data_IF_838653695569
#
_entry.id   IF_838653695569
#
_cell.length_a   1.000
_cell.length_b   1.000
_cell.length_c   1.000
_cell.angle_alpha   90.00
_cell.angle_beta   90.00
_cell.angle_gamma   90.00
#
_symmetry.space_group_name_H-M   'P 1'
#
loop_
_entity.id
_entity.type
_entity.pdbx_description
1 polymer ?
#
# COMPACT_ATOMS: atom_id res chain seq x y z
N UNK A 1 -0.16 13.90 8.81
CA UNK A 1 0.65 13.54 9.86
C UNK A 1 1.13 12.15 8.97
N UNK A 2 0.14 11.34 8.23
CA UNK A 2 0.44 10.04 7.25
C UNK A 2 1.20 10.08 6.36
N UNK A 3 1.14 11.37 5.78
CA UNK A 3 2.06 11.84 4.42
C UNK A 3 3.37 12.31 5.43
N UNK A 4 3.46 12.36 6.34
CA UNK A 4 5.15 12.80 7.13
C UNK A 4 5.67 11.11 7.22
N UNK A 5 5.13 10.26 7.95
CA UNK A 5 5.36 8.99 7.79
C UNK A 5 5.61 7.98 6.73
N UNK A 6 4.97 8.05 6.21
CA UNK A 6 5.07 7.35 4.47
C UNK A 6 6.09 7.67 4.18
N UNK A 7 6.54 9.57 3.78
CA UNK A 7 7.63 10.08 3.58
C UNK A 7 9.04 9.14 4.16
N UNK A 8 8.84 9.12 5.61
CA UNK A 8 10.13 8.36 6.42
C UNK A 8 9.73 6.70 6.03
N UNK A 9 9.21 5.96 5.78
CA UNK A 9 8.92 4.86 5.24
C UNK A 9 10.02 4.72 3.94
N UNK A 10 9.57 5.59 2.82
CA UNK A 10 10.17 5.38 1.53
C UNK A 10 11.50 5.91 1.53
N UNK A 11 12.38 6.91 2.93
CA UNK A 11 13.58 6.59 2.96
C UNK A 11 14.27 5.31 3.49
N UNK A 12 13.35 4.86 4.55
CA UNK A 12 14.21 3.99 5.26
C UNK A 12 14.15 2.84 4.08
N UNK A 13 13.08 1.75 3.24
CA UNK A 13 13.00 1.48 2.34
C UNK A 13 14.21 0.99 1.30
N UNK A 14 14.31 2.72 1.02
CA UNK A 14 15.77 2.93 -0.18
C UNK A 14 17.00 2.84 0.54
N UNK A 15 17.41 2.75 2.27
CA UNK A 15 18.44 2.88 2.56
C UNK A 15 18.89 1.01 2.89
N UNK A 16 17.49 0.60 3.49
CA UNK A 16 17.88 -0.47 3.58
C UNK A 16 18.01 -1.44 2.43
N UNK A 17 17.76 -1.37 1.58
CA UNK A 17 17.98 -1.94 0.31
C UNK A 17 19.45 -2.48 0.09
N UNK A 18 19.95 -1.36 0.40
CA UNK A 18 21.34 -1.80 -0.03
C UNK A 18 21.86 -2.04 1.29
N UNK A 19 21.50 -2.00 2.39
CA UNK A 19 22.11 -2.18 3.84
C UNK A 19 21.87 -2.99 4.33
N UNK A 20 20.40 -4.34 3.87
CA UNK A 20 20.99 -5.64 4.63
C UNK A 20 20.75 -6.46 2.73
N UNK A 21 21.11 -6.16 2.10
CA UNK A 21 21.87 -6.93 0.50
C UNK A 21 22.68 -8.23 0.82
N UNK A 22 22.35 -9.21 0.34
CA UNK A 22 20.93 -9.55 -0.96
C UNK A 22 19.42 -9.38 -0.57
N UNK A 23 19.10 -9.17 0.97
CA UNK A 23 18.15 -9.54 1.07
C UNK A 23 17.11 -8.22 0.66
N UNK A 24 15.76 -8.37 0.45
CA UNK A 24 15.16 -7.57 -0.52
C UNK A 24 14.02 -7.21 0.32
N UNK A 25 13.88 -5.29 0.43
CA UNK A 25 12.66 -4.59 0.88
C UNK A 25 11.82 -3.69 0.28
N UNK A 26 10.62 -3.83 0.46
CA UNK A 26 9.58 -2.97 -0.06
C UNK A 26 9.06 -2.79 0.75
N UNK A 27 7.77 -1.33 0.51
CA UNK A 27 6.86 -1.28 0.96
C UNK A 27 5.42 -1.44 0.35
N UNK A 28 4.50 -1.39 1.29
CA UNK A 28 3.25 -1.49 0.62
C UNK A 28 2.10 -0.40 1.48
N UNK A 29 1.66 0.52 0.40
CA UNK A 29 0.91 1.60 0.86
C UNK A 29 -0.81 1.28 0.50
N UNK A 30 -1.01 0.99 1.52
CA UNK A 30 -2.72 0.05 1.05
C UNK A 30 -4.02 1.69 0.81
N UNK A 31 -4.91 2.15 0.41
CA UNK A 31 -5.87 2.92 0.73
C UNK A 31 -6.52 2.55 1.63
N UNK A 32 -7.66 2.92 1.83
CA UNK A 32 -9.25 2.33 2.64
C UNK A 32 -9.44 1.24 2.48
N UNK A 33 -8.96 0.21 2.87
CA UNK A 33 -9.11 -0.76 2.91
C UNK A 33 -10.41 -1.37 3.43
N UNK A 34 -11.74 -1.64 2.68
CA UNK A 34 -13.39 -1.48 2.62
C UNK A 34 -13.74 -2.75 3.59
N UNK A 35 -13.41 -4.27 3.40
CA UNK A 35 -14.15 -5.11 4.32
C UNK A 35 -12.41 -5.31 5.10
N UNK A 36 -11.84 -4.87 5.42
CA UNK A 36 -11.28 -4.87 7.23
C UNK A 36 -11.65 -4.43 8.01
N UNK A 37 -11.74 -5.05 9.59
CA UNK A 37 -11.90 -5.00 10.83
C UNK A 37 -12.38 -3.80 10.82
N UNK A 38 -11.64 -2.46 10.73
CA UNK A 38 -11.93 -1.67 11.14
C UNK A 38 -12.77 -0.60 10.35
N UNK A 39 -12.80 -0.94 8.84
CA UNK A 39 -14.41 -0.21 7.97
C UNK A 39 -15.05 -0.58 7.66
N UNK A 40 -15.25 -2.08 7.59
CA UNK A 40 -16.53 -2.79 7.30
C UNK A 40 -17.84 -2.62 7.37
N UNK A 41 -18.00 -1.74 8.42
CA UNK A 41 -19.05 -1.16 9.19
C UNK A 41 -19.33 -0.37 9.02
N UNK A 42 -18.83 0.86 7.95
CA UNK A 42 -18.77 1.87 7.53
C UNK A 42 -18.84 2.03 5.93
N UNK A 43 -19.65 1.58 5.53
CA UNK A 43 -20.13 1.42 3.82
C UNK A 43 -20.16 3.09 3.33
N UNK A 44 -20.82 4.11 3.62
CA UNK A 44 -20.81 4.87 3.56
C UNK A 44 -19.43 6.20 3.09
N UNK A 45 -18.06 5.43 3.89
CA UNK A 45 -16.89 5.94 4.02
C UNK A 45 -16.53 6.85 3.20
N UNK A 46 -15.99 8.31 3.35
CA UNK A 46 -16.33 9.34 2.40
C UNK A 46 -14.94 9.08 1.21
N UNK A 47 -14.61 8.22 1.43
CA UNK A 47 -13.17 7.95 0.43
C UNK A 47 -13.59 7.63 -0.81
N UNK A 48 -14.55 6.57 -0.53
CA UNK A 48 -15.47 5.92 -1.89
C UNK A 48 -15.45 7.19 -2.51
N UNK A 49 -16.19 7.98 -2.42
CA UNK A 49 -16.83 8.95 -4.13
C UNK A 49 -15.48 9.60 -4.10
N UNK A 50 -14.32 9.26 -3.72
CA UNK A 50 -13.07 10.20 -4.46
C UNK A 50 -11.87 8.74 -5.07
N UNK A 51 -12.33 7.77 -4.53
CA UNK A 51 -11.09 6.80 -5.22
C UNK A 51 -11.91 6.69 -6.66
N UNK A 52 -11.11 6.28 -7.76
CA UNK A 52 -10.88 6.33 -9.21
C UNK A 52 -11.88 4.94 -9.33
N UNK A 53 -11.35 4.25 -8.85
CA UNK A 53 -11.95 2.69 -9.30
C UNK A 53 -13.42 2.10 -8.80
N UNK A 54 -14.27 3.01 -8.18
CA UNK A 54 -15.62 3.37 -7.65
C UNK A 54 -15.77 2.61 -6.91
N UNK A 55 -14.83 2.08 -5.90
CA UNK A 55 -14.76 1.00 -4.76
C UNK A 55 -13.66 1.47 -4.16
N UNK A 56 -13.95 1.50 -2.70
CA UNK A 56 -12.70 0.88 -1.42
C UNK A 56 -11.84 -0.48 -2.08
N UNK A 57 -10.70 -0.15 -1.88
CA UNK A 57 -9.98 -1.76 -1.97
C UNK A 57 -10.14 -2.73 -1.44
N UNK A 58 -9.90 -4.31 -1.45
CA UNK A 58 -10.40 -5.12 -0.43
C UNK A 58 -8.69 -5.74 0.25
N UNK A 59 -9.15 -6.31 1.46
CA UNK A 59 -8.05 -7.51 2.03
C UNK A 59 -7.13 -8.18 1.16
N UNK A 60 -8.31 -8.57 0.35
CA UNK A 60 -7.47 -9.62 -0.97
C UNK A 60 -6.50 -9.13 -1.88
N UNK A 61 -6.78 -7.76 -2.19
CA UNK A 61 -6.00 -7.19 -3.26
C UNK A 61 -4.60 -6.44 -2.38
N UNK A 62 -4.78 -6.45 -1.25
CA UNK A 62 -3.66 -5.87 -0.87
C UNK A 62 -3.02 -7.36 -0.12
N UNK A 63 -3.21 -8.39 -0.20
CA UNK A 63 -2.72 -9.57 0.18
C UNK A 63 -1.71 -10.27 -0.99
N UNK A 64 -2.30 -9.76 -2.24
CA UNK A 64 -2.12 -10.41 -3.79
C UNK A 64 -0.68 -9.13 -3.76
N UNK A 65 -1.19 -8.03 -3.74
CA UNK A 65 0.14 -7.26 -3.63
C UNK A 65 1.55 -7.33 -2.63
N UNK A 66 1.20 -7.78 -1.56
CA UNK A 66 1.84 -8.65 -0.84
C UNK A 66 2.70 -10.10 -1.56
N UNK A 67 2.12 -10.74 -2.28
CA UNK A 67 2.70 -12.46 -2.64
C UNK A 67 3.16 -11.27 -3.76
N UNK A 68 2.91 -10.36 -4.66
CA UNK A 68 3.50 -10.11 -5.77
C UNK A 68 5.55 -9.19 -5.33
N UNK A 69 5.02 -8.61 -4.31
CA UNK A 69 6.73 -8.18 -3.79
C UNK A 69 7.25 -9.02 -3.26
N UNK A 70 6.79 -10.63 -2.59
CA UNK A 70 7.83 -11.83 -2.42
C UNK A 70 7.59 -12.52 -3.55
N UNK A 71 7.23 -12.83 -4.38
CA UNK A 71 7.65 -13.80 -5.44
C UNK A 71 8.38 -12.97 -6.69
N UNK A 72 8.18 -11.79 -6.92
CA UNK A 72 8.71 -10.75 -8.11
C UNK A 72 10.62 -10.89 -7.16
N UNK A 73 11.48 -11.79 -7.49
CA UNK A 73 12.75 -11.40 -7.35
C UNK A 73 13.47 -10.30 -8.17
N UNK A 74 12.53 -9.57 -9.25
CA UNK A 74 13.15 -8.32 -9.49
C UNK A 74 13.00 -7.14 -8.87
N UNK A 75 12.00 -6.89 -7.90
CA UNK A 75 11.22 -5.80 -6.95
C UNK A 75 12.40 -5.61 -5.83
N UNK A 76 12.82 -4.35 -6.10
CA UNK A 76 13.58 -4.12 -4.15
C UNK A 76 13.48 -2.36 -4.59
N UNK A 77 13.38 -1.91 -3.08
CA UNK A 77 12.89 -0.75 -2.50
C UNK A 77 11.68 0.27 -3.13
N UNK A 78 10.50 -0.53 -3.60
CA UNK A 78 9.56 -0.15 -4.08
C UNK A 78 8.40 -0.16 -3.38
N UNK A 79 8.34 1.06 -3.59
CA UNK A 79 6.26 2.04 -2.52
C UNK A 79 5.34 1.65 -3.47
N UNK A 80 4.68 0.08 -3.05
CA UNK A 80 3.70 -0.20 -3.52
C UNK A 80 2.39 0.48 -3.48
N UNK A 81 1.75 1.36 -4.54
CA UNK A 81 0.38 1.57 -3.23
C UNK A 81 -0.73 1.10 -4.12
N UNK A 82 -1.58 0.60 -3.23
CA UNK A 82 -2.68 -0.29 -3.40
C UNK A 82 -4.61 0.48 -2.57
N UNK A 83 -4.52 1.38 -3.69
CA UNK A 83 -5.56 2.36 -2.97
C UNK A 83 -6.40 2.73 -3.93
N UNK A 84 -6.69 1.93 -5.36
CA UNK A 84 -7.74 2.08 -6.17
C UNK A 84 -7.58 3.91 -6.70
N UNK A 85 -6.45 4.26 -6.87
CA UNK A 85 -6.12 5.77 -7.27
C UNK A 85 -6.56 6.90 -6.36
N UNK A 86 -6.98 6.64 -5.38
CA UNK A 86 -7.18 7.65 -4.27
C UNK A 86 -5.74 8.85 -4.16
N UNK A 87 -5.03 8.24 -4.46
CA UNK A 87 -3.86 9.14 -3.79
C UNK A 87 -3.76 10.70 -5.39
N UNK A 88 -4.29 10.09 -5.88
CA UNK A 88 -4.15 11.48 -6.68
C UNK A 88 -5.43 11.91 -7.03
N UNK A 89 -5.89 12.22 -6.30
CA UNK A 89 -7.61 12.74 -5.89
C UNK A 89 -7.27 13.46 -4.99
#
# INVERSE_FOLDING_TARGET
MVTAFNGGITGLVKTLAVEIAPHRINAIHPGVVGDSPKWRDAPEHPHLARTPIGRLVTTAEVVDATEFVLRNTGVNALDLFVDGGLRVT
#
